data_IF_280512841069
#
_entry.id   IF_280512841069
#
_cell.length_a   1.000
_cell.length_b   1.000
_cell.length_c   1.000
_cell.angle_alpha   90.00
_cell.angle_beta   90.00
_cell.angle_gamma   90.00
#
_symmetry.space_group_name_H-M   'P 1'
#
loop_
_entity.id
_entity.type
_entity.pdbx_description
1 polymer ?
#
# COMPACT_ATOMS: atom_id res chain seq x y z
N UNK A 1 28.23 42.39 -8.49
CA UNK A 1 27.56 42.97 -6.80
C UNK A 1 26.24 43.04 -6.71
N UNK A 2 25.56 42.38 -5.81
CA UNK A 2 23.97 42.99 -5.82
C UNK A 2 23.55 43.90 -4.99
N UNK A 3 22.95 44.95 -5.84
CA UNK A 3 22.52 46.15 -5.57
C UNK A 3 21.54 46.42 -4.24
N UNK A 4 20.77 45.50 -4.44
CA UNK A 4 18.90 45.51 -3.16
C UNK A 4 19.83 44.66 -2.18
N UNK A 5 21.01 44.55 -1.67
CA UNK A 5 20.59 43.87 -0.18
C UNK A 5 20.81 44.43 0.84
N UNK A 6 19.37 44.51 1.67
CA UNK A 6 19.02 45.12 3.02
C UNK A 6 20.38 44.64 3.87
N UNK A 7 21.38 45.18 4.67
CA UNK A 7 22.16 44.90 5.23
C UNK A 7 21.65 44.39 7.19
N UNK A 8 21.82 43.19 7.61
CA UNK A 8 21.27 42.85 8.66
C UNK A 8 21.85 43.98 9.71
N UNK A 9 21.04 44.50 10.89
CA UNK A 9 21.11 45.51 11.84
C UNK A 9 22.45 44.62 12.57
N UNK A 10 23.30 45.97 12.89
CA UNK A 10 24.41 45.30 14.33
C UNK A 10 23.83 44.37 15.15
N UNK A 11 22.81 44.37 15.66
CA UNK A 11 22.12 43.52 16.75
C UNK A 11 22.46 42.33 16.22
N UNK A 12 21.46 41.83 15.16
CA UNK A 12 21.77 40.24 14.69
C UNK A 12 22.89 40.05 14.49
N UNK A 13 24.20 40.71 13.92
CA UNK A 13 25.74 40.19 14.33
C UNK A 13 26.23 40.12 16.02
N UNK A 14 26.05 40.56 16.71
CA UNK A 14 26.24 40.54 18.24
C UNK A 14 25.23 39.04 18.43
N UNK A 15 23.61 39.53 18.36
CA UNK A 15 22.99 37.74 18.87
C UNK A 15 23.34 36.08 17.95
N UNK A 16 24.20 36.55 16.98
CA UNK A 16 24.62 35.77 16.32
C UNK A 16 25.73 35.42 16.84
N UNK A 17 26.68 36.13 17.28
CA UNK A 17 27.93 35.97 17.62
C UNK A 17 28.00 35.32 19.35
N UNK A 18 26.71 35.85 20.27
CA UNK A 18 27.01 35.27 21.71
C UNK A 18 26.17 33.98 21.32
N UNK A 19 25.14 33.99 20.29
CA UNK A 19 24.91 32.66 20.66
C UNK A 19 25.82 31.29 20.44
N UNK A 20 26.48 31.69 19.18
CA UNK A 20 27.89 30.74 18.72
C UNK A 20 28.48 30.82 20.17
N UNK A 21 28.92 31.17 20.72
CA UNK A 21 29.78 31.40 21.96
C UNK A 21 28.86 30.67 23.14
N UNK A 22 27.69 30.74 22.93
CA UNK A 22 26.93 29.73 23.81
C UNK A 22 26.42 28.55 23.67
N UNK A 23 25.97 28.21 22.08
CA UNK A 23 25.44 27.06 22.32
C UNK A 23 26.64 26.20 20.52
N UNK A 24 27.18 27.36 20.26
CA UNK A 24 27.74 26.50 18.76
C UNK A 24 26.61 26.97 17.69
N UNK A 25 25.67 27.23 17.42
CA UNK A 25 24.99 27.15 16.86
C UNK A 25 24.27 28.78 16.24
N UNK A 26 23.97 28.99 14.68
CA UNK A 26 23.35 29.76 14.54
C UNK A 26 21.95 30.37 14.48
N UNK A 27 21.35 29.49 15.07
CA UNK A 27 20.03 29.31 15.50
C UNK A 27 19.41 29.96 16.34
N UNK A 28 18.60 30.60 16.74
CA UNK A 28 17.90 31.22 17.72
C UNK A 28 17.18 29.98 18.76
N UNK A 29 17.44 29.67 19.95
CA UNK A 29 16.47 28.73 20.35
C UNK A 29 15.10 28.56 20.25
N UNK A 30 14.20 27.49 20.02
CA UNK A 30 13.38 27.45 19.28
C UNK A 30 12.46 27.51 20.64
N UNK A 31 11.30 28.72 20.24
CA UNK A 31 10.31 28.47 21.48
C UNK A 31 9.84 27.46 21.85
N UNK A 32 9.89 26.67 23.55
CA UNK A 32 9.55 25.33 23.50
C UNK A 32 7.25 25.71 23.24
N UNK A 33 7.32 26.29 22.44
CA UNK A 33 5.99 26.61 22.01
C UNK A 33 4.55 26.63 23.14
N UNK A 34 3.64 26.67 23.06
CA UNK A 34 2.33 27.02 23.84
C UNK A 34 2.35 25.53 24.87
N UNK A 35 2.26 25.55 26.30
CA UNK A 35 2.05 24.61 27.29
C UNK A 35 1.24 23.85 26.68
N UNK A 36 0.99 22.56 27.07
CA UNK A 36 0.01 21.34 26.91
C UNK A 36 -1.05 21.67 27.78
N UNK A 37 -1.80 21.76 27.57
CA UNK A 37 -2.88 21.66 29.07
C UNK A 37 -3.27 20.64 29.36
N UNK A 38 -3.48 19.25 28.91
CA UNK A 38 -3.44 18.02 29.12
C UNK A 38 -3.16 17.41 30.43
N UNK A 39 -3.20 16.85 31.16
CA UNK A 39 -2.21 16.17 32.40
C UNK A 39 -2.18 14.93 31.95
N UNK A 40 -1.08 14.36 32.80
CA UNK A 40 -0.66 12.89 32.56
C UNK A 40 -1.80 11.93 32.98
N UNK A 41 -2.58 12.71 33.96
CA UNK A 41 -3.69 11.32 34.57
C UNK A 41 -4.71 11.36 33.14
N UNK A 42 -4.89 12.36 32.42
CA UNK A 42 -5.83 12.60 31.33
C UNK A 42 -5.90 11.66 29.93
N UNK A 43 -4.36 11.35 30.06
CA UNK A 43 -3.76 11.12 28.61
C UNK A 43 -3.72 9.34 29.05
N UNK A 44 -3.06 8.68 30.56
CA UNK A 44 -3.52 7.55 31.23
C UNK A 44 -4.88 6.71 30.93
N UNK A 45 -5.68 7.94 31.46
CA UNK A 45 -7.07 7.51 31.44
C UNK A 45 -8.17 7.19 30.21
N UNK A 46 -7.26 7.60 28.97
CA UNK A 46 -8.04 7.63 27.38
C UNK A 46 -7.18 5.92 27.13
N UNK A 47 -5.74 6.00 27.19
CA UNK A 47 -4.80 4.81 27.12
C UNK A 47 -5.96 3.44 28.13
N UNK A 48 -6.03 4.02 29.15
CA UNK A 48 -6.59 2.28 29.70
C UNK A 48 -8.02 2.08 29.11
N UNK A 49 -9.07 3.06 29.04
CA UNK A 49 -10.01 2.87 28.08
C UNK A 49 -10.01 2.22 26.46
N UNK A 50 -9.06 2.69 26.17
CA UNK A 50 -8.30 1.96 24.44
C UNK A 50 -7.99 0.79 24.89
N UNK A 51 -7.28 0.41 25.67
CA UNK A 51 -7.26 -0.89 25.94
C UNK A 51 -7.93 -2.45 26.33
N UNK A 52 -8.77 -1.49 27.15
CA UNK A 52 -10.32 -2.52 27.68
C UNK A 52 -10.92 -2.55 26.66
N UNK A 53 -11.52 -1.57 25.36
CA UNK A 53 -12.43 -1.81 24.19
C UNK A 53 -11.69 -0.87 23.42
N UNK A 54 -11.27 -1.49 22.29
CA UNK A 54 -10.50 -0.97 21.16
C UNK A 54 -11.80 -0.62 20.12
N UNK A 55 -12.54 -0.72 20.30
CA UNK A 55 -13.70 -0.53 19.22
C UNK A 55 -14.23 1.07 19.74
N UNK A 56 -13.88 1.80 20.63
CA UNK A 56 -14.25 2.56 20.96
C UNK A 56 -13.92 4.01 20.36
N UNK A 57 -14.86 4.73 19.64
CA UNK A 57 -14.72 5.72 18.31
C UNK A 57 -13.74 7.17 19.49
N UNK A 58 -13.04 7.85 18.87
CA UNK A 58 -12.67 9.06 19.19
C UNK A 58 -13.25 10.24 19.60
N UNK A 59 -14.76 9.92 19.09
CA UNK A 59 -16.01 10.49 19.83
C UNK A 59 -16.16 10.51 21.18
N UNK A 60 -16.69 8.87 21.24
CA UNK A 60 -17.32 8.14 22.56
C UNK A 60 -16.14 8.19 23.70
N UNK A 61 -14.71 8.15 23.50
CA UNK A 61 -13.09 8.74 24.12
C UNK A 61 -13.84 9.87 24.93
N UNK A 62 -14.24 11.23 23.67
CA UNK A 62 -13.79 12.20 24.53
C UNK A 62 -15.12 12.82 25.12
N UNK A 63 -16.41 12.13 24.43
CA UNK A 63 -17.35 12.30 25.65
C UNK A 63 -16.96 11.57 27.59
N UNK A 64 -16.35 10.31 27.04
CA UNK A 64 -16.12 9.39 28.75
C UNK A 64 -14.89 10.22 29.31
N UNK A 65 -14.03 10.86 28.90
CA UNK A 65 -13.05 11.60 29.15
C UNK A 65 -12.79 12.76 29.67
N UNK A 66 -13.95 13.48 28.90
CA UNK A 66 -14.07 15.06 29.00
C UNK A 66 -12.79 15.82 27.86
N UNK A 67 -11.91 15.03 27.26
CA UNK A 67 -10.65 15.40 26.70
C UNK A 67 -11.56 16.15 24.89
N UNK A 68 -10.80 17.08 24.29
CA UNK A 68 -11.59 17.57 23.00
C UNK A 68 -11.33 16.38 22.43
N UNK A 69 -11.88 15.90 21.13
CA UNK A 69 -11.85 14.53 19.97
C UNK A 69 -10.61 14.71 19.72
N UNK A 70 -9.87 15.74 18.92
CA UNK A 70 -8.53 16.14 18.35
C UNK A 70 -7.63 16.06 19.28
N UNK A 71 -7.91 16.16 20.85
CA UNK A 71 -6.64 15.66 21.40
C UNK A 71 -6.64 14.18 21.81
N UNK A 72 -8.03 13.55 21.79
CA UNK A 72 -7.91 12.17 21.57
C UNK A 72 -7.06 11.94 20.56
N UNK A 73 -7.37 12.12 19.83
CA UNK A 73 -6.76 11.33 18.07
C UNK A 73 -5.03 11.51 18.13
N UNK A 74 -4.97 12.95 18.57
CA UNK A 74 -3.40 13.51 19.06
C UNK A 74 -2.92 12.51 20.08
N UNK A 75 -3.42 12.14 20.92
CA UNK A 75 -2.76 11.38 21.46
C UNK A 75 -2.63 9.91 21.29
N UNK A 76 -4.00 9.33 20.64
CA UNK A 76 -3.62 7.77 20.29
C UNK A 76 -2.73 7.80 18.88
N UNK A 77 -2.39 8.98 18.02
CA UNK A 77 -1.25 8.44 17.34
C UNK A 77 0.22 8.92 17.73
N UNK A 78 0.22 9.38 18.65
CA UNK A 78 1.35 9.80 19.55
C UNK A 78 1.47 8.81 19.81
N UNK A 79 1.05 7.38 20.89
CA UNK A 79 0.98 6.22 21.17
C UNK A 79 1.10 5.14 20.25
N UNK A 80 0.96 5.19 18.82
CA UNK A 80 1.11 4.43 17.55
C UNK A 80 -0.52 3.34 18.00
N UNK A 81 -1.35 4.27 18.45
CA UNK A 81 -2.69 3.38 18.52
C UNK A 81 -3.14 3.47 17.58
N UNK A 82 -3.34 2.77 16.43
CA UNK A 82 -4.25 3.03 15.04
C UNK A 82 -5.51 2.58 15.04
N UNK A 83 -6.73 2.27 14.68
CA UNK A 83 -7.84 1.76 14.13
C UNK A 83 -7.48 0.77 13.47
N UNK A 84 -7.60 -0.07 14.08
CA UNK A 84 -7.57 -1.40 13.32
C UNK A 84 -8.66 -1.88 12.13
N UNK A 85 -8.56 -1.68 11.03
CA UNK A 85 -9.39 -2.08 10.10
C UNK A 85 -10.05 -3.13 9.90
N UNK A 86 -10.92 -3.46 10.80
CA UNK A 86 -11.44 -4.88 10.39
C UNK A 86 -11.24 -5.24 8.75
N UNK A 87 -10.99 -5.93 7.83
CA UNK A 87 -11.29 -6.38 7.28
C UNK A 87 -11.78 -7.99 6.96
N UNK A 88 -13.21 -7.76 6.71
CA UNK A 88 -13.79 -9.57 6.95
C UNK A 88 -12.65 -10.25 6.13
N UNK A 89 -12.57 -11.42 6.27
CA UNK A 89 -11.78 -12.58 5.56
C UNK A 89 -12.86 -13.86 5.05
N UNK A 90 -12.35 -14.40 4.90
CA UNK A 90 -13.65 -15.86 4.68
C UNK A 90 -13.21 -16.79 6.02
N UNK A 91 -14.69 -17.01 6.51
CA UNK A 91 -14.95 -17.11 8.00
C UNK A 91 -13.81 -18.44 8.40
N UNK A 92 -12.79 -18.74 9.20
CA UNK A 92 -12.52 -19.27 9.83
C UNK A 92 -12.89 -20.40 10.41
N UNK A 93 -13.65 -21.38 10.00
CA UNK A 93 -14.60 -22.50 11.01
C UNK A 93 -13.56 -23.15 12.05
N UNK A 94 -13.66 -23.93 13.33
CA UNK A 94 -13.49 -24.10 14.01
C UNK A 94 -12.67 -25.88 14.21
N UNK A 95 -13.39 -25.99 13.22
CA UNK A 95 -12.40 -27.35 12.21
C UNK A 95 -11.10 -27.01 11.07
N UNK A 96 -10.92 -25.61 10.80
CA UNK A 96 -9.81 -25.29 9.80
C UNK A 96 -8.68 -25.05 10.57
N UNK A 97 -9.07 -24.71 12.05
CA UNK A 97 -7.51 -24.35 12.86
C UNK A 97 -6.10 -25.27 12.97
N UNK A 98 -6.91 -26.37 13.41
CA UNK A 98 -5.63 -27.71 13.16
C UNK A 98 -5.16 -28.06 12.03
N UNK A 99 -5.54 -27.94 10.86
CA UNK A 99 -5.14 -28.03 9.03
C UNK A 99 -4.08 -26.60 8.92
N UNK A 100 -4.62 -25.24 9.41
CA UNK A 100 -4.04 -24.18 9.60
C UNK A 100 -2.40 -24.22 10.49
N UNK A 101 -2.48 -25.23 11.41
CA UNK A 101 -1.31 -25.03 12.15
C UNK A 101 -0.45 -26.07 11.74
N UNK A 102 -1.02 -27.21 11.37
CA UNK A 102 -0.55 -28.15 10.51
C UNK A 102 0.43 -27.33 9.65
N UNK A 103 -0.24 -26.41 8.65
CA UNK A 103 -0.04 -26.12 7.30
C UNK A 103 1.64 -25.08 7.95
N UNK A 104 0.85 -24.00 8.71
CA UNK A 104 2.04 -23.34 9.18
C UNK A 104 3.10 -23.61 10.01
N UNK A 105 2.89 -25.20 10.28
CA UNK A 105 4.19 -25.90 11.39
C UNK A 105 4.89 -26.28 10.37
N UNK A 106 4.30 -27.26 9.20
CA UNK A 106 4.48 -28.33 8.16
C UNK A 106 5.78 -27.75 7.31
N UNK A 107 5.88 -26.57 7.09
CA UNK A 107 6.71 -26.31 5.98
C UNK A 107 7.40 -24.60 6.46
N UNK A 108 8.81 -24.83 7.64
CA UNK A 108 9.74 -24.26 6.83
C UNK A 108 11.15 -24.71 6.16
N UNK A 109 10.80 -25.28 5.45
CA UNK A 109 11.53 -26.66 4.12
C UNK A 109 10.97 -25.77 3.05
N UNK A 110 12.18 -24.94 2.40
CA UNK A 110 12.02 -25.10 1.21
C UNK A 110 11.61 -24.95 -0.25
N UNK A 111 10.74 -23.62 -0.26
CA UNK A 111 10.22 -23.62 -1.48
C UNK A 111 11.02 -23.74 -2.75
N UNK A 112 11.06 -24.35 -3.40
CA UNK A 112 11.46 -24.33 -4.36
C UNK A 112 10.49 -24.12 -5.66
N UNK A 113 10.75 -22.69 -5.88
CA UNK A 113 10.11 -21.77 -6.56
C UNK A 113 10.38 -22.47 -8.12
N UNK A 114 9.23 -23.58 -8.40
CA UNK A 114 8.94 -23.69 -9.60
C UNK A 114 7.73 -22.80 -10.08
N UNK A 115 8.02 -22.15 -11.17
CA UNK A 115 7.13 -21.25 -11.32
C UNK A 115 7.14 -21.81 -12.95
N UNK A 116 5.66 -22.14 -13.36
CA UNK A 116 4.89 -21.77 -14.92
C UNK A 116 4.27 -20.73 -15.54
N UNK A 117 4.40 -20.09 -16.37
CA UNK A 117 3.70 -19.05 -16.75
C UNK A 117 2.56 -19.89 -17.56
N UNK A 118 1.50 -19.87 -17.15
CA UNK A 118 -0.08 -20.59 -18.08
C UNK A 118 -0.60 -19.13 -18.55
N UNK A 119 -1.48 -19.35 -19.65
CA UNK A 119 -2.03 -18.70 -20.32
C UNK A 119 -3.42 -19.55 -20.34
N UNK A 120 -4.57 -18.85 -19.56
CA UNK A 120 -5.59 -19.28 -19.78
C UNK A 120 -7.06 -18.56 -20.29
N UNK A 121 -7.61 -18.36 -21.17
CA UNK A 121 -8.91 -17.87 -21.44
C UNK A 121 -10.16 -18.58 -20.98
N UNK A 122 -11.02 -17.45 -20.98
CA UNK A 122 -12.61 -17.61 -20.49
C UNK A 122 -13.20 -17.01 -21.70
N UNK A 123 -14.57 -17.78 -22.82
CA UNK A 123 -15.26 -17.36 -23.53
C UNK A 123 -16.45 -18.18 -23.77
N UNK A 124 -17.33 -17.16 -23.02
CA UNK A 124 -18.74 -17.40 -22.69
C UNK A 124 -18.86 -18.06 -21.59
N UNK A 125 -19.31 -19.29 -21.26
CA UNK A 125 -19.45 -20.19 -20.79
C UNK A 125 -18.57 -21.53 -20.49
N UNK A 126 -17.18 -21.42 -21.31
CA UNK A 126 -16.70 -22.47 -21.85
C UNK A 126 -14.96 -21.56 -21.26
N UNK A 127 -13.92 -22.55 -20.88
CA UNK A 127 -12.59 -22.66 -20.36
C UNK A 127 -12.08 -23.08 -21.72
N UNK A 128 -11.23 -22.28 -22.41
CA UNK A 128 -10.27 -22.11 -23.29
C UNK A 128 -8.88 -23.42 -22.49
N UNK A 129 -8.44 -24.09 -23.39
CA UNK A 129 -7.16 -25.14 -22.42
C UNK A 129 -6.26 -23.93 -22.04
N UNK A 130 -5.84 -24.39 -21.13
CA UNK A 130 -4.37 -24.27 -20.53
C UNK A 130 -3.68 -24.54 -21.62
N UNK A 131 -2.56 -22.66 -21.63
CA UNK A 131 -1.33 -23.17 -22.89
C UNK A 131 -0.21 -22.38 -21.89
N UNK A 132 0.80 -23.47 -22.07
CA UNK A 132 2.43 -23.17 -21.17
C UNK A 132 2.99 -22.32 -22.05
N UNK A 133 3.64 -21.21 -21.26
CA UNK A 133 4.25 -20.43 -22.44
C UNK A 133 5.56 -20.39 -21.35
N UNK A 134 6.49 -19.37 -22.00
CA UNK A 134 7.94 -19.85 -21.92
C UNK A 134 7.97 -19.28 -20.06
N UNK A 135 8.74 -19.85 -19.63
CA UNK A 135 9.30 -19.53 -18.49
C UNK A 135 9.58 -18.03 -18.10
N UNK A 136 10.17 -17.48 -19.15
CA UNK A 136 11.06 -15.90 -19.14
C UNK A 136 9.71 -15.38 -20.10
N UNK A 137 8.76 -15.17 -19.88
CA UNK A 137 7.69 -14.69 -19.91
C UNK A 137 8.50 -12.90 -20.19
N UNK A 138 7.94 -12.46 -21.75
CA UNK A 138 8.42 -11.01 -22.13
C UNK A 138 6.83 -10.25 -23.15
N UNK A 139 7.33 -8.93 -23.21
CA UNK A 139 6.32 -8.21 -24.10
C UNK A 139 6.46 -9.52 -25.58
N UNK A 140 7.96 -9.71 -25.99
CA UNK A 140 7.62 -10.26 -27.56
C UNK A 140 7.46 -11.96 -27.68
N UNK A 141 8.14 -12.43 -26.59
CA UNK A 141 7.61 -13.96 -26.02
C UNK A 141 5.62 -13.67 -26.23
N UNK A 142 5.45 -13.22 -25.42
CA UNK A 142 3.42 -12.58 -25.35
C UNK A 142 2.69 -12.37 -26.70
N UNK A 143 4.00 -11.65 -27.40
CA UNK A 143 3.02 -11.24 -28.65
C UNK A 143 3.32 -12.40 -29.85
N UNK A 144 4.62 -13.35 -29.71
CA UNK A 144 4.68 -14.83 -30.69
C UNK A 144 3.37 -15.11 -30.52
N UNK A 145 2.78 -15.39 -28.65
CA UNK A 145 2.11 -16.61 -28.51
C UNK A 145 0.76 -16.14 -28.83
N UNK A 146 0.61 -14.70 -28.86
CA UNK A 146 -0.54 -14.06 -29.54
C UNK A 146 -0.94 -14.57 -31.10
N UNK A 147 0.07 -14.28 -31.60
CA UNK A 147 0.33 -14.16 -32.92
C UNK A 147 0.14 -15.69 -33.86
N UNK A 148 0.78 -16.97 -33.04
CA UNK A 148 1.58 -17.81 -33.33
C UNK A 148 0.21 -19.09 -32.98
N UNK A 149 -0.45 -18.75 -31.74
CA UNK A 149 -1.46 -19.63 -31.12
C UNK A 149 -2.48 -19.11 -30.56
N UNK A 150 -2.64 -18.57 -30.02
CA UNK A 150 -3.83 -18.05 -29.74
C UNK A 150 -4.73 -17.58 -30.41
N UNK A 151 -4.61 -16.97 -31.12
CA UNK A 151 -5.81 -16.24 -32.32
C UNK A 151 -5.82 -17.66 -33.47
N UNK A 152 -5.27 -18.68 -33.88
CA UNK A 152 -5.38 -19.44 -34.58
C UNK A 152 -6.14 -20.29 -34.05
N UNK A 153 -6.15 -20.77 -33.13
CA UNK A 153 -6.95 -21.83 -32.02
C UNK A 153 -8.20 -21.17 -31.39
N UNK A 154 -8.31 -19.85 -31.51
CA UNK A 154 -9.84 -19.20 -31.36
C UNK A 154 -10.21 -18.66 -32.89
N UNK A 155 -9.92 -19.37 -33.76
CA UNK A 155 -10.29 -18.79 -35.28
C UNK A 155 -11.15 -20.27 -35.50
N UNK A 156 -10.65 -21.35 -35.03
CA UNK A 156 -11.24 -22.64 -35.36
C UNK A 156 -12.38 -23.13 -34.60
N UNK A 157 -12.20 -22.43 -32.90
CA UNK A 157 -13.10 -22.92 -32.15
C UNK A 157 -14.05 -21.32 -32.30
N UNK A 158 -14.13 -20.47 -32.83
CA UNK A 158 -15.25 -19.52 -33.05
C UNK A 158 -15.67 -18.68 -34.39
N UNK A 159 -15.15 -19.50 -35.34
CA UNK A 159 -15.86 -19.22 -36.17
C UNK A 159 -16.01 -17.94 -37.16
N UNK A 160 -14.76 -17.15 -37.13
CA UNK A 160 -14.42 -15.61 -37.47
C UNK A 160 -15.11 -14.79 -36.55
N UNK A 161 -15.99 -15.03 -35.45
CA UNK A 161 -16.65 -13.92 -34.38
C UNK A 161 -14.94 -13.20 -33.50
N UNK A 162 -14.02 -12.76 -34.11
CA UNK A 162 -13.02 -12.26 -33.49
C UNK A 162 -13.21 -10.83 -33.50
N UNK A 163 -14.58 -10.15 -34.20
CA UNK A 163 -14.63 -8.59 -34.07
C UNK A 163 -15.81 -8.16 -33.46
N UNK A 164 -16.56 -9.21 -33.01
CA UNK A 164 -17.57 -8.96 -32.19
C UNK A 164 -16.75 -9.34 -30.48
N UNK A 165 -15.43 -9.87 -29.99
CA UNK A 165 -14.75 -10.20 -29.08
C UNK A 165 -14.22 -8.94 -28.10
N UNK A 166 -14.73 -8.66 -26.19
CA UNK A 166 -13.77 -8.20 -25.95
C UNK A 166 -12.74 -8.75 -25.19
N UNK A 167 -11.51 -8.25 -25.88
CA UNK A 167 -10.74 -8.99 -24.89
C UNK A 167 -9.92 -8.34 -23.67
N UNK A 168 -9.89 -9.31 -22.08
CA UNK A 168 -9.38 -8.73 -21.30
C UNK A 168 -8.40 -9.63 -20.24
N UNK A 169 -7.65 -8.72 -20.02
CA UNK A 169 -6.22 -9.20 -19.41
C UNK A 169 -5.96 -8.51 -17.90
N UNK A 170 -5.35 -9.14 -17.36
CA UNK A 170 -4.84 -8.67 -15.80
C UNK A 170 -3.35 -8.09 -16.27
N UNK A 171 -2.70 -7.63 -15.22
CA UNK A 171 -1.86 -5.72 -15.48
C UNK A 171 0.03 -6.79 -15.30
N UNK A 172 0.00 -7.76 -15.96
CA UNK A 172 1.19 -8.60 -15.95
C UNK A 172 1.76 -7.65 -16.76
N UNK A 173 3.21 -7.31 -16.65
CA UNK A 173 4.22 -6.83 -17.11
C UNK A 173 4.23 -7.30 -18.82
N UNK A 174 3.95 -8.44 -19.20
CA UNK A 174 4.18 -9.01 -20.45
C UNK A 174 3.00 -8.06 -21.68
N UNK A 175 2.14 -7.49 -21.15
CA UNK A 175 1.01 -7.48 -21.74
C UNK A 175 0.95 -6.09 -21.78
N UNK A 176 1.61 -5.32 -21.21
CA UNK A 176 1.39 -3.58 -21.78
C UNK A 176 2.43 -3.52 -22.72
N UNK A 177 3.37 -3.65 -23.42
CA UNK A 177 4.34 -3.59 -24.26
C UNK A 177 3.80 -2.74 -25.35
N UNK A 178 4.12 -1.69 -25.97
CA UNK A 178 3.56 -1.26 -27.18
C UNK A 178 3.06 -2.11 -28.20
N UNK A 179 4.37 -2.64 -28.69
CA UNK A 179 3.98 -3.94 -29.35
C UNK A 179 2.86 -4.73 -29.36
N UNK A 180 2.58 -5.56 -28.06
CA UNK A 180 1.52 -6.24 -27.74
C UNK A 180 0.12 -5.54 -27.95
N UNK A 181 0.06 -4.04 -27.35
CA UNK A 181 -0.99 -3.32 -27.49
C UNK A 181 -1.12 -2.94 -28.82
N UNK A 182 -0.20 -2.68 -29.72
CA UNK A 182 -0.62 -1.93 -31.38
C UNK A 182 -1.14 -3.26 -31.75
N UNK A 183 -0.64 -4.77 -31.70
CA UNK A 183 -1.29 -5.69 -32.34
C UNK A 183 -2.70 -6.33 -32.23
N UNK A 184 -2.94 -6.36 -30.75
CA UNK A 184 -4.09 -6.09 -30.31
C UNK A 184 -5.08 -5.37 -30.53
N UNK A 185 -4.97 -3.91 -30.97
CA UNK A 185 -5.53 -2.61 -31.52
C UNK A 185 -6.04 -3.09 -32.90
N UNK A 186 -5.16 -3.79 -33.43
CA UNK A 186 -5.38 -4.14 -34.91
C UNK A 186 -6.12 -5.50 -35.03
N UNK A 187 -6.25 -6.34 -34.08
CA UNK A 187 -7.36 -7.22 -34.42
C UNK A 187 -8.74 -7.06 -34.39
#
# INVERSE_FOLDING_TARGET
>A
MYPNRVQPNRQTFNNIFSRLGDTGQFKPKSDVGRPKILTVDREDDILVRVANNPELSNRRLSAMTGVSNSSVFRILKKENLRLYQFTPVQNVLPRDYPLRLNFAQGESHFQHEFNINVWCGIFKNMFLDPYELPANLNGNSYLEFLQTTLFDNLEELLHNRRRDMWFMQDGAPPHYPLIVRNYLDQQ
#
